data_IF_208696668342
#
_entry.id   IF_208696668342
#
_cell.length_a   1.000
_cell.length_b   1.000
_cell.length_c   1.000
_cell.angle_alpha   90.00
_cell.angle_beta   90.00
_cell.angle_gamma   90.00
#
_symmetry.space_group_name_H-M   'P 1'
#
loop_
_entity.id
_entity.type
_entity.pdbx_description
1 polymer ?
#
# COMPACT_ATOMS: atom_id res chain seq x y z
N UNK A 1 -12.91 -63.38 9.46
CA UNK A 1 -11.92 -62.59 9.03
C UNK A 1 -12.67 -60.91 8.18
N UNK A 2 -12.39 -60.51 9.34
CA UNK A 2 -12.77 -59.03 9.71
C UNK A 2 -12.42 -58.33 8.42
N UNK A 3 -12.07 -57.82 7.39
CA UNK A 3 -11.97 -56.78 6.42
C UNK A 3 -11.69 -55.43 7.50
N UNK A 4 -10.75 -55.27 7.84
CA UNK A 4 -10.24 -53.39 8.13
C UNK A 4 -10.28 -52.27 6.98
N UNK A 5 -11.38 -51.75 6.97
CA UNK A 5 -11.45 -50.28 5.98
C UNK A 5 -10.66 -49.47 6.47
N UNK A 6 -9.24 -49.50 5.66
CA UNK A 6 -8.35 -48.31 6.05
C UNK A 6 -8.94 -47.32 5.32
N UNK A 7 -9.79 -46.00 6.00
CA UNK A 7 -10.53 -45.08 5.35
C UNK A 7 -9.45 -43.95 5.28
N UNK A 8 -8.40 -44.01 4.37
CA UNK A 8 -7.07 -42.75 3.96
C UNK A 8 -7.97 -41.62 4.10
N UNK A 9 -8.35 -40.62 5.25
CA UNK A 9 -8.58 -39.51 5.09
C UNK A 9 -7.73 -38.47 4.45
N UNK A 10 -7.24 -38.37 3.21
CA UNK A 10 -6.55 -37.58 2.39
C UNK A 10 -6.90 -35.92 2.94
N UNK A 11 -6.27 -35.45 4.08
CA UNK A 11 -6.73 -34.52 4.58
C UNK A 11 -5.79 -33.39 3.64
N UNK A 12 -6.71 -32.93 2.85
CA UNK A 12 -6.59 -31.75 1.41
C UNK A 12 -5.63 -30.39 2.47
N UNK A 13 -5.10 -30.49 2.91
CA UNK A 13 -4.53 -28.89 3.25
C UNK A 13 -4.23 -28.14 2.36
N UNK A 14 -5.92 -27.20 2.09
CA UNK A 14 -5.43 -26.64 1.16
C UNK A 14 -4.91 -25.50 1.60
N UNK A 15 -3.46 -25.65 1.07
CA UNK A 15 -2.90 -24.20 1.03
C UNK A 15 -3.84 -23.12 0.28
N UNK A 16 -4.25 -22.60 1.25
CA UNK A 16 -4.60 -21.15 0.88
C UNK A 16 -3.08 -20.46 0.63
N UNK A 17 -2.80 -20.57 -0.29
CA UNK A 17 -1.51 -19.79 -1.09
C UNK A 17 -1.78 -18.10 -0.63
N UNK A 18 -2.29 -17.75 0.34
CA UNK A 18 -1.82 -16.08 0.62
C UNK A 18 -1.05 -15.40 -0.31
N UNK A 19 -1.43 -14.86 -1.07
CA UNK A 19 -0.41 -14.16 -1.90
C UNK A 19 0.34 -13.17 -1.43
N UNK A 20 1.34 -13.82 -1.63
CA UNK A 20 2.81 -13.21 -0.58
C UNK A 20 2.52 -11.61 -0.51
N UNK A 21 2.38 -11.21 0.62
CA UNK A 21 2.51 -9.71 0.26
C UNK A 21 3.30 -9.42 0.03
N UNK A 22 4.11 -8.49 -0.76
CA UNK A 22 5.64 -7.28 -0.68
C UNK A 22 5.66 -7.41 0.33
N UNK A 23 6.94 -7.39 1.10
CA UNK A 23 7.81 -7.24 2.02
C UNK A 23 8.05 -5.83 1.79
N UNK A 24 8.16 -5.59 0.86
CA UNK A 24 8.73 -3.85 0.74
C UNK A 24 7.66 -2.82 0.36
N UNK A 25 7.68 -2.18 0.46
CA UNK A 25 7.43 -0.58 -0.52
C UNK A 25 8.16 0.37 -0.64
N UNK A 26 8.55 0.52 -1.86
CA UNK A 26 9.38 1.95 -2.20
C UNK A 26 8.70 2.85 -2.99
N UNK A 27 8.58 4.16 -2.10
CA UNK A 27 7.61 5.09 -2.70
C UNK A 27 8.87 6.35 -2.55
N UNK A 28 8.77 6.81 -4.25
CA UNK A 28 9.68 8.31 -4.40
C UNK A 28 8.50 9.04 -4.34
N UNK A 29 8.65 10.22 -4.06
CA UNK A 29 7.68 11.32 -3.82
C UNK A 29 8.26 12.61 -4.78
N UNK A 30 7.24 13.12 -5.12
CA UNK A 30 8.00 14.18 -6.11
C UNK A 30 6.89 15.85 -5.89
N UNK A 31 7.34 16.86 -5.60
CA UNK A 31 6.82 17.99 -6.34
C UNK A 31 6.20 18.62 -7.28
N UNK A 32 5.22 19.24 -7.67
CA UNK A 32 4.66 19.99 -8.80
C UNK A 32 3.99 20.69 -8.76
N UNK A 33 4.42 21.75 -9.77
CA UNK A 33 3.32 23.14 -9.60
C UNK A 33 2.00 22.64 -10.92
N UNK A 34 2.32 21.36 -11.57
CA UNK A 34 1.10 21.34 -12.51
C UNK A 34 0.88 19.87 -12.18
N UNK A 35 0.32 19.31 -11.33
CA UNK A 35 -0.28 17.48 -11.10
C UNK A 35 -0.86 17.18 -11.70
N UNK A 36 -1.96 17.24 -13.13
CA UNK A 36 -2.16 17.18 -13.70
C UNK A 36 -1.35 16.37 -15.33
N UNK A 37 -0.51 17.55 -15.57
CA UNK A 37 0.26 17.33 -16.36
C UNK A 37 1.60 16.19 -15.64
N UNK A 38 1.96 16.67 -15.12
CA UNK A 38 2.68 15.23 -13.90
C UNK A 38 2.17 13.83 -13.69
N UNK A 39 1.22 13.98 -13.56
CA UNK A 39 0.16 12.69 -13.48
C UNK A 39 0.48 11.82 -14.59
N UNK A 40 -0.09 12.53 -15.94
CA UNK A 40 0.04 12.09 -16.93
C UNK A 40 1.85 11.44 -17.71
N UNK A 41 2.48 12.21 -17.31
CA UNK A 41 3.53 12.05 -17.65
C UNK A 41 4.22 11.12 -16.93
N UNK A 42 4.15 11.08 -15.70
CA UNK A 42 4.78 9.76 -14.92
C UNK A 42 4.17 8.73 -14.94
N UNK A 43 2.84 8.56 -15.28
CA UNK A 43 1.51 7.12 -15.73
C UNK A 43 2.02 6.81 -17.50
N UNK A 44 2.62 7.81 -18.48
CA UNK A 44 3.30 7.65 -19.82
C UNK A 44 4.97 6.52 -19.02
N UNK A 45 5.77 7.01 -18.17
CA UNK A 45 6.43 6.31 -17.73
C UNK A 45 6.75 5.31 -16.95
N UNK A 46 5.35 4.96 -16.60
CA UNK A 46 5.73 3.71 -15.70
C UNK A 46 4.68 3.03 -16.96
N UNK A 47 3.58 3.28 -17.74
CA UNK A 47 3.28 1.83 -18.82
C UNK A 47 4.43 1.97 -19.43
N UNK A 48 5.73 2.47 -19.83
CA UNK A 48 6.93 2.46 -20.82
C UNK A 48 7.80 1.17 -19.73
N UNK A 49 7.61 1.18 -18.61
CA UNK A 49 8.47 0.71 -18.01
C UNK A 49 7.75 -0.95 -17.53
N UNK A 50 6.22 -0.60 -17.81
CA UNK A 50 5.97 -2.27 -17.25
C UNK A 50 5.70 -3.34 -19.43
N UNK A 51 6.20 -2.26 -19.87
CA UNK A 51 6.12 -2.34 -21.72
C UNK A 51 7.63 -3.14 -21.96
N UNK A 52 8.89 -2.42 -21.18
CA UNK A 52 9.80 -2.81 -21.91
C UNK A 52 10.24 -4.01 -20.65
N UNK A 53 10.16 -3.80 -19.56
CA UNK A 53 10.50 -4.87 -18.43
C UNK A 53 9.38 -5.66 -17.83
N UNK A 54 9.37 -6.97 -18.51
CA UNK A 54 8.69 -8.73 -18.03
C UNK A 54 8.51 -8.49 -16.36
N UNK A 55 9.86 -8.12 -15.85
CA UNK A 55 10.19 -8.25 -14.59
C UNK A 55 10.22 -7.11 -13.56
N UNK A 56 9.59 -6.32 -14.22
CA UNK A 56 8.90 -4.53 -14.06
C UNK A 56 8.36 -4.81 -12.52
N UNK A 57 8.56 -4.85 -10.82
CA UNK A 57 7.69 -4.68 -10.30
C UNK A 57 7.06 -4.04 -10.17
N UNK A 58 5.45 -4.61 -9.38
CA UNK A 58 4.11 -3.53 -9.36
C UNK A 58 4.16 -2.17 -8.66
N UNK A 59 3.96 -1.33 -10.24
CA UNK A 59 3.93 -0.02 -9.70
C UNK A 59 2.78 1.10 -9.58
N UNK A 60 2.74 1.56 -8.56
CA UNK A 60 1.25 2.17 -8.79
C UNK A 60 1.72 4.00 -8.79
N UNK A 61 0.83 4.61 -9.36
CA UNK A 61 0.74 5.85 -9.38
C UNK A 61 -0.11 6.64 -8.40
N UNK A 62 0.51 7.01 -7.16
CA UNK A 62 -0.36 7.89 -6.36
C UNK A 62 -0.14 9.69 -6.18
N UNK A 63 -1.57 10.29 -6.10
CA UNK A 63 -1.46 11.55 -5.96
C UNK A 63 -2.02 12.16 -4.53
N UNK A 64 -1.73 13.69 -4.50
CA UNK A 64 -2.69 13.86 -3.02
C UNK A 64 -3.55 14.56 -3.93
N UNK A 65 -4.63 14.21 -2.96
CA UNK A 65 -6.13 15.42 -3.14
C UNK A 65 -6.04 16.42 -3.34
N UNK A 66 -5.43 16.84 -2.07
CA UNK A 66 -5.30 18.39 -1.45
C UNK A 66 -3.69 18.90 -1.55
N UNK A 67 -2.73 18.18 -2.06
CA UNK A 67 -1.48 18.32 -1.74
C UNK A 67 -1.00 18.94 -3.88
N UNK A 68 0.65 19.17 -3.92
CA UNK A 68 0.97 18.91 -5.27
C UNK A 68 1.67 17.24 -4.98
N UNK A 69 1.61 16.54 -4.42
CA UNK A 69 2.87 15.95 -4.63
C UNK A 69 2.03 14.37 -4.97
N UNK A 70 2.87 13.56 -6.03
CA UNK A 70 2.76 12.32 -6.85
C UNK A 70 3.81 11.66 -6.48
N UNK A 71 3.45 10.62 -6.20
CA UNK A 71 4.14 9.57 -5.87
C UNK A 71 4.19 8.23 -6.76
N UNK A 72 5.24 7.78 -6.92
CA UNK A 72 5.61 6.69 -7.81
C UNK A 72 6.41 5.22 -6.84
N UNK A 73 5.16 4.61 -6.34
CA UNK A 73 5.13 3.29 -5.53
C UNK A 73 5.71 2.10 -6.10
N UNK A 74 6.24 1.17 -5.80
CA UNK A 74 6.84 0.14 -6.39
C UNK A 74 6.92 -0.74 -5.18
N UNK A 75 6.22 -2.35 -5.25
CA UNK A 75 6.42 -3.17 -4.20
C UNK A 75 6.91 -3.96 -4.51
N UNK A 76 8.25 -4.89 -3.83
CA UNK A 76 8.87 -5.58 -3.85
C UNK A 76 9.02 -6.73 -2.58
N UNK A 77 9.30 -7.97 -3.25
CA UNK A 77 9.07 -8.98 -2.26
C UNK A 77 10.44 -9.09 -1.04
N UNK A 78 11.92 -8.43 -1.55
CA UNK A 78 12.38 -8.46 -0.86
C UNK A 78 13.36 -6.89 -1.19
N UNK A 79 14.16 -6.47 -0.17
CA UNK A 79 15.77 -5.34 -0.56
C UNK A 79 16.59 -5.84 -1.45
N UNK A 80 16.89 -6.77 -1.17
CA UNK A 80 17.94 -7.45 -2.06
C UNK A 80 17.09 -8.45 -3.73
N UNK A 81 15.49 -8.19 -3.75
CA UNK A 81 15.28 -7.83 -4.92
C UNK A 81 15.17 -6.25 -5.64
N UNK A 82 14.43 -5.21 -4.70
CA UNK A 82 14.64 -4.52 -5.54
C UNK A 82 16.33 -3.92 -5.89
N UNK A 83 17.59 -3.96 -5.50
CA UNK A 83 18.77 -3.85 -5.81
C UNK A 83 18.86 -4.56 -7.12
N UNK A 84 18.54 -5.50 -6.96
CA UNK A 84 18.96 -6.46 -8.50
C UNK A 84 17.91 -5.67 -9.42
N UNK A 85 16.75 -5.47 -9.56
CA UNK A 85 15.94 -4.55 -10.38
C UNK A 85 16.56 -3.15 -10.58
N UNK A 86 16.67 -2.82 -9.83
CA UNK A 86 17.26 -1.32 -9.72
C UNK A 86 18.44 -0.72 -10.31
N UNK A 87 19.32 -2.06 -10.08
CA UNK A 87 20.69 -1.98 -10.92
C UNK A 87 20.57 -2.40 -12.79
N UNK A 88 19.33 -3.55 -12.49
CA UNK A 88 18.75 -3.89 -14.24
C UNK A 88 18.07 -2.60 -15.02
N UNK A 89 17.39 -2.12 -14.36
CA UNK A 89 16.59 -0.96 -14.64
C UNK A 89 17.48 -0.09 -14.95
N UNK A 90 18.64 0.39 -14.33
CA UNK A 90 19.75 1.63 -14.71
C UNK A 90 20.40 1.20 -16.06
N UNK A 91 20.65 -0.12 -15.61
CA UNK A 91 21.85 -0.42 -16.91
C UNK A 91 21.26 -0.48 -18.48
N UNK A 92 19.85 -1.25 -18.05
CA UNK A 92 19.69 -1.86 -19.83
C UNK A 92 18.09 -1.29 -20.34
N UNK A 93 16.93 -0.78 -19.28
CA UNK A 93 15.90 -0.79 -19.22
C UNK A 93 15.40 0.51 -19.31
N UNK A 94 16.47 1.31 -18.51
CA UNK A 94 16.30 2.93 -18.26
C UNK A 94 16.10 3.62 -19.62
N UNK A 95 17.73 3.88 -20.45
CA UNK A 95 17.67 4.13 -21.75
C UNK A 95 16.98 3.92 -22.63
N UNK A 96 16.33 2.88 -22.68
CA UNK A 96 14.80 2.40 -23.72
C UNK A 96 14.07 3.33 -23.64
N UNK A 97 13.47 3.23 -22.20
CA UNK A 97 12.04 3.78 -21.50
C UNK A 97 12.22 5.54 -21.77
N UNK A 98 13.40 6.02 -21.36
CA UNK A 98 13.70 7.22 -21.74
C UNK A 98 13.79 7.44 -23.02
N UNK A 99 14.61 6.84 -24.11
CA UNK A 99 14.67 7.26 -25.63
C UNK A 99 12.70 7.46 -26.42
N UNK A 100 11.89 6.25 -25.47
CA UNK A 100 10.93 6.26 -26.26
C UNK A 100 9.67 6.84 -25.40
N UNK A 101 9.98 7.56 -23.99
CA UNK A 101 8.98 8.41 -23.43
C UNK A 101 9.57 10.04 -24.44
N UNK A 102 10.99 9.94 -24.83
CA UNK A 102 10.88 11.39 -25.38
C UNK A 102 10.43 11.26 -26.81
N UNK A 103 10.34 10.38 -27.57
CA UNK A 103 10.01 10.50 -28.73
C UNK A 103 8.46 10.59 -28.69
N UNK A 104 7.03 10.32 -27.33
CA UNK A 104 6.05 10.71 -27.32
C UNK A 104 5.79 11.46 -27.06
N UNK A 105 6.36 12.52 -25.77
CA UNK A 105 6.10 13.55 -24.92
C UNK A 105 7.25 14.56 -25.14
N UNK A 106 8.27 14.35 -26.24
CA UNK A 106 8.96 15.64 -26.32
C UNK A 106 10.64 15.66 -25.29
N UNK A 107 12.01 16.09 -26.13
CA UNK A 107 12.74 16.23 -24.77
C UNK A 107 12.22 16.83 -23.86
N UNK A 108 11.49 18.30 -23.58
CA UNK A 108 11.35 18.76 -22.62
C UNK A 108 9.87 18.65 -21.78
N UNK A 109 9.53 16.87 -21.67
CA UNK A 109 7.78 17.13 -21.81
C UNK A 109 7.88 17.76 -19.98
N UNK A 110 8.60 17.62 -19.18
CA UNK A 110 8.38 18.14 -17.59
C UNK A 110 8.59 19.80 -17.79
N UNK A 111 8.94 20.28 -18.65
CA UNK A 111 9.32 21.86 -18.82
C UNK A 111 7.69 22.86 -18.30
N UNK A 112 7.42 23.13 -17.75
CA UNK A 112 6.10 23.65 -16.77
C UNK A 112 5.47 23.22 -15.71
N UNK A 113 6.23 21.94 -15.08
CA UNK A 113 5.42 20.76 -14.23
C UNK A 113 5.75 21.55 -13.19
N UNK A 114 7.41 21.99 -13.09
CA UNK A 114 8.32 22.38 -12.06
C UNK A 114 8.73 21.20 -10.95
N UNK A 115 8.41 19.93 -11.98
CA UNK A 115 8.30 19.14 -11.02
C UNK A 115 9.91 18.63 -10.63
N UNK A 116 9.86 18.37 -9.45
CA UNK A 116 11.15 18.40 -8.25
C UNK A 116 11.00 16.79 -7.36
N UNK A 117 11.77 16.20 -7.54
CA UNK A 117 12.39 15.00 -7.12
C UNK A 117 12.86 15.59 -5.26
N UNK A 118 11.20 15.02 -4.29
CA UNK A 118 11.47 15.56 -2.87
C UNK A 118 12.28 14.50 -1.92
N UNK A 119 12.23 13.37 -2.42
CA UNK A 119 12.58 11.95 -1.32
C UNK A 119 12.52 10.82 -1.64
N UNK A 120 12.96 9.84 -1.48
CA UNK A 120 12.79 8.22 -1.34
C UNK A 120 12.19 7.72 0.19
N UNK A 121 11.24 6.91 -0.17
CA UNK A 121 10.61 6.23 1.29
C UNK A 121 11.29 4.55 0.96
N UNK A 122 11.32 4.04 1.99
CA UNK A 122 11.11 2.85 2.28
C UNK A 122 10.58 2.19 3.32
N UNK A 123 9.47 1.34 2.94
CA UNK A 123 8.88 0.99 3.93
C UNK A 123 8.39 -0.37 3.87
N UNK A 124 8.65 -1.28 5.10
CA UNK A 124 8.37 -2.22 5.43
C UNK A 124 6.69 -2.72 5.66
N UNK A 125 6.56 -4.04 4.91
CA UNK A 125 4.93 -4.20 5.28
C UNK A 125 4.91 -5.02 6.33
N UNK A 126 3.54 -5.06 7.17
CA UNK A 126 3.65 -5.66 8.73
C UNK A 126 2.37 -6.22 8.54
N UNK A 127 2.45 -7.47 8.21
CA UNK A 127 1.05 -8.16 7.44
C UNK A 127 0.35 -8.50 8.79
N UNK A 128 1.21 -8.71 9.81
CA UNK A 128 1.32 -9.32 11.03
C UNK A 128 -0.18 -7.98 12.26
N UNK A 129 0.01 -6.51 11.62
CA UNK A 129 -0.87 -5.37 11.71
C UNK A 129 -1.81 -5.35 10.78
N UNK A 130 -1.70 -5.66 9.34
CA UNK A 130 -3.07 -5.62 8.40
C UNK A 130 -3.95 -6.26 8.51
N UNK A 131 -5.35 -5.77 8.07
CA UNK A 131 -6.32 -6.56 7.73
C UNK A 131 -6.66 -6.52 6.34
N UNK A 132 -6.57 -7.67 5.61
CA UNK A 132 -6.77 -8.58 4.26
C UNK A 132 -8.87 -8.96 4.80
N UNK A 133 -9.89 -9.25 4.30
CA UNK A 133 -10.78 -9.63 4.92
C UNK A 133 -10.09 -11.34 4.04
N UNK A 134 -10.66 -12.46 5.19
CA UNK A 134 -10.71 -13.72 4.76
C UNK A 134 -11.22 -14.12 2.97
N UNK A 135 -10.56 -14.51 1.83
CA UNK A 135 -10.72 -15.02 0.87
C UNK A 135 -10.41 -13.87 -0.20
N UNK A 136 -10.11 -12.39 0.12
CA UNK A 136 -9.67 -11.44 -0.77
C UNK A 136 -7.92 -11.89 -1.13
N UNK A 137 -7.68 -11.52 -2.22
CA UNK A 137 -6.57 -11.42 -2.64
C UNK A 137 -5.80 -9.98 -2.49
N UNK A 138 -5.19 -9.47 -2.32
CA UNK A 138 -4.82 -7.86 -2.00
C UNK A 138 -4.38 -7.45 -3.16
N UNK A 139 -3.46 -8.15 -3.90
CA UNK A 139 -2.93 -8.28 -5.35
C UNK A 139 -3.67 -7.90 -6.26
N UNK A 140 -5.00 -8.60 -6.10
CA UNK A 140 -5.94 -8.31 -7.41
C UNK A 140 -7.34 -7.35 -6.89
N UNK A 141 -6.92 -7.02 -5.57
CA UNK A 141 -8.12 -6.14 -4.84
C UNK A 141 -7.57 -4.51 -5.70
N UNK A 142 -6.10 -4.29 -5.52
CA UNK A 142 -5.28 -2.94 -5.20
C UNK A 142 -5.80 -2.10 -6.26
N UNK A 143 -5.93 -2.73 -7.77
CA UNK A 143 -6.34 -1.88 -8.74
C UNK A 143 -7.85 -1.50 -8.69
N UNK A 144 -8.53 -2.13 -7.75
CA UNK A 144 -10.16 -1.51 -8.26
C UNK A 144 -10.02 -0.53 -6.87
N UNK A 145 -9.52 -0.32 -5.94
CA UNK A 145 -9.37 0.49 -4.53
C UNK A 145 -8.35 1.65 -5.47
N UNK A 146 -9.12 2.69 -6.07
CA UNK A 146 -8.94 3.89 -6.28
C UNK A 146 -8.63 5.21 -5.47
N UNK A 147 -9.01 5.08 -4.20
CA UNK A 147 -9.19 5.75 -2.98
C UNK A 147 -8.08 5.31 -1.97
N UNK A 148 -7.22 6.13 -1.33
CA UNK A 148 -6.58 5.42 -0.23
C UNK A 148 -6.49 6.85 0.65
N UNK A 149 -6.76 6.42 2.21
CA UNK A 149 -6.52 6.61 2.86
C UNK A 149 -5.40 6.59 3.56
N UNK A 150 -4.42 7.57 3.96
CA UNK A 150 -2.76 6.90 4.67
C UNK A 150 -2.77 7.79 5.80
N UNK A 151 -3.05 6.96 7.59
CA UNK A 151 -2.49 7.53 8.09
C UNK A 151 -1.15 7.43 8.77
N UNK A 152 -0.76 8.77 9.19
CA UNK A 152 0.34 8.25 9.92
C UNK A 152 0.15 8.24 11.21
N UNK A 153 1.40 7.63 11.92
CA UNK A 153 1.24 7.24 13.51
C UNK A 153 2.37 7.45 14.10
N UNK A 154 2.54 8.40 14.95
CA UNK A 154 3.38 8.74 15.77
C UNK A 154 3.15 7.94 17.35
N UNK A 155 4.30 6.61 17.76
CA UNK A 155 4.03 5.95 19.00
C UNK A 155 4.76 6.49 20.14
N UNK A 156 4.45 6.88 21.09
CA UNK A 156 4.58 7.52 22.35
C UNK A 156 6.34 6.55 22.72
N UNK A 157 7.11 6.77 23.31
CA UNK A 157 8.02 6.27 23.72
C UNK A 157 8.10 5.02 24.39
N UNK A 158 8.54 3.92 23.98
CA UNK A 158 8.17 2.74 24.91
C UNK A 158 7.11 2.60 24.65
N UNK A 159 5.73 3.00 24.18
CA UNK A 159 4.53 2.68 23.72
C UNK A 159 4.12 1.38 22.12
N UNK A 160 5.30 1.67 21.79
CA UNK A 160 5.42 0.31 20.67
C UNK A 160 4.72 -0.79 20.61
N UNK A 161 4.98 -1.48 21.76
CA UNK A 161 4.45 -2.89 21.54
C UNK A 161 3.15 -2.62 22.74
N UNK A 162 2.60 -1.76 23.39
CA UNK A 162 1.15 -1.80 23.36
C UNK A 162 0.37 -1.17 22.00
N UNK A 163 1.20 -0.42 21.37
CA UNK A 163 0.23 -0.12 20.29
C UNK A 163 0.21 -1.26 19.12
N UNK A 164 1.29 -2.31 19.01
CA UNK A 164 1.17 -3.54 18.32
C UNK A 164 0.70 -4.57 18.42
N UNK A 165 -0.02 -4.86 20.15
CA UNK A 165 -0.72 -5.91 20.47
C UNK A 165 -2.84 -5.23 20.65
N UNK A 166 -2.49 -3.29 20.32
CA UNK A 166 -3.72 -3.05 19.95
C UNK A 166 -4.50 -3.12 19.14
N UNK A 167 -3.42 -3.01 17.72
CA UNK A 167 -3.73 -3.10 16.43
C UNK A 167 -4.02 -4.48 16.16
N UNK A 168 -3.02 -5.65 17.09
CA UNK A 168 -3.93 -7.07 16.35
C UNK A 168 -5.03 -7.22 17.25
N UNK A 169 -5.26 -6.55 18.31
CA UNK A 169 -7.05 -6.62 19.01
C UNK A 169 -7.63 -5.96 18.08
N UNK A 170 -7.71 -4.98 17.41
CA UNK A 170 -8.90 -4.08 16.38
C UNK A 170 -9.07 -5.28 15.02
N UNK A 171 -7.65 -6.32 14.93
CA UNK A 171 -7.51 -7.15 13.20
C UNK A 171 -8.38 -8.10 13.68
N UNK A 172 -8.31 -8.81 15.54
CA UNK A 172 -9.26 -10.09 15.68
C UNK A 172 -10.82 -9.47 15.57
N UNK A 173 -11.44 -8.21 16.21
CA UNK A 173 -12.32 -7.54 16.46
C UNK A 173 -12.96 -7.53 14.45
N UNK A 174 -12.72 -6.69 13.74
CA UNK A 174 -12.62 -6.82 12.53
C UNK A 174 -12.65 -8.03 11.82
N UNK A 175 -12.76 -8.92 12.12
CA UNK A 175 -12.59 -10.55 11.90
C UNK A 175 -14.00 -10.90 12.31
N UNK A 176 -13.58 -10.51 13.22
CA UNK A 176 -15.12 -11.18 14.70
C UNK A 176 -16.82 -9.85 13.52
N UNK A 177 -16.29 -9.39 13.52
CA UNK A 177 -17.56 -8.30 12.52
C UNK A 177 -17.29 -8.30 11.38
N UNK A 178 -16.99 -9.36 10.89
CA UNK A 178 -16.51 -9.64 9.41
C UNK A 178 -16.87 -8.23 8.39
N UNK A 179 -15.79 -7.17 8.74
CA UNK A 179 -15.76 -6.35 8.49
C UNK A 179 -15.01 -6.10 6.78
N UNK A 180 -15.15 -5.55 5.62
CA UNK A 180 -14.89 -5.60 3.90
C UNK A 180 -14.06 -4.63 3.46
N UNK A 181 -13.46 -4.04 4.55
CA UNK A 181 -12.18 -3.16 3.80
C UNK A 181 -11.03 -3.39 4.32
N UNK A 182 -9.94 -3.28 3.42
CA UNK A 182 -8.50 -3.59 3.66
C UNK A 182 -7.84 -2.17 4.36
N UNK A 183 -7.08 -2.96 5.32
CA UNK A 183 -6.25 -1.76 6.10
C UNK A 183 -4.53 -2.12 6.03
N UNK A 184 -3.25 -1.56 5.01
CA UNK A 184 -2.55 -2.24 5.38
C UNK A 184 -1.68 -1.31 6.27
N UNK A 185 -0.48 -1.70 6.94
CA UNK A 185 0.02 -1.27 7.62
C UNK A 185 2.18 -1.26 7.08
N UNK A 186 2.05 -0.04 7.20
CA UNK A 186 3.60 -0.26 6.48
C UNK A 186 4.55 0.45 7.62
N UNK A 187 5.73 0.36 8.08
CA UNK A 187 6.64 0.60 9.02
C UNK A 187 7.66 1.35 8.37
N UNK A 188 8.40 2.26 8.31
CA UNK A 188 8.97 3.75 7.38
C UNK A 188 10.29 2.71 7.74
N UNK A 189 11.39 2.79 7.19
CA UNK A 189 13.00 1.76 7.45
C UNK A 189 14.00 2.78 6.65
N UNK A 190 13.69 3.59 5.54
CA UNK A 190 14.76 4.76 5.44
C UNK A 190 13.50 5.77 5.27
N UNK A 191 14.16 7.27 4.89
CA UNK A 191 13.10 8.03 4.04
C UNK A 191 12.26 8.90 4.91
N UNK A 192 13.32 9.94 5.57
CA UNK A 192 12.58 10.98 6.73
C UNK A 192 11.87 10.46 7.99
N UNK A 193 12.31 11.31 9.11
CA UNK A 193 11.56 11.02 10.38
C UNK A 193 10.35 12.00 10.60
N UNK A 194 9.66 12.06 9.79
CA UNK A 194 8.40 13.22 9.15
C UNK A 194 6.80 12.49 8.90
N UNK A 195 7.17 10.69 8.32
CA UNK A 195 6.54 10.05 8.66
C UNK A 195 5.86 9.11 9.41
N UNK A 196 6.17 9.11 10.96
CA UNK A 196 6.09 8.38 11.75
C UNK A 196 6.63 7.25 12.33
N UNK A 197 6.14 6.30 13.22
CA UNK A 197 6.22 4.98 13.23
C UNK A 197 5.70 4.35 12.24
N UNK A 198 4.69 4.42 12.08
CA UNK A 198 4.13 3.58 10.60
C UNK A 198 2.70 4.79 9.83
N UNK A 199 2.82 4.17 8.77
CA UNK A 199 1.88 4.64 8.04
C UNK A 199 0.32 3.49 7.88
N UNK A 200 -0.37 4.07 8.30
CA UNK A 200 -1.68 3.10 8.18
C UNK A 200 -2.29 3.84 6.61
N UNK A 201 -2.50 2.57 5.84
CA UNK A 201 -2.92 2.65 4.45
C UNK A 201 -4.21 1.56 4.84
N UNK A 202 -5.75 2.89 4.07
CA UNK A 202 -6.59 2.47 4.17
C UNK A 202 -7.32 2.54 3.25
N UNK A 203 -7.53 1.48 2.12
CA UNK A 203 -8.06 1.27 0.81
C UNK A 203 -9.84 1.52 0.57
N UNK A 204 -10.29 2.28 -0.50
CA UNK A 204 -11.37 2.21 -0.75
C UNK A 204 -12.06 2.06 -2.28
N UNK A 205 -12.31 1.65 -2.60
CA UNK A 205 -12.91 1.72 -3.69
C UNK A 205 -13.21 2.95 -4.92
N UNK A 206 -13.79 3.96 -4.26
CA UNK A 206 -13.65 5.34 -4.06
C UNK A 206 -13.70 6.00 -3.02
N UNK A 207 -13.49 7.87 -3.29
CA UNK A 207 -13.83 8.18 -1.74
C UNK A 207 -14.99 8.17 -1.25
N UNK A 208 -15.88 8.31 -1.85
CA UNK A 208 -17.61 7.99 -1.77
C UNK A 208 -17.96 6.78 -0.76
N UNK A 209 -17.40 5.38 -1.58
CA UNK A 209 -17.72 4.06 -0.96
C UNK A 209 -16.54 4.00 0.21
N UNK A 210 -15.65 4.77 0.72
CA UNK A 210 -14.94 4.68 1.40
C UNK A 210 -15.08 5.46 2.85
N UNK A 211 -16.00 6.59 2.75
CA UNK A 211 -16.52 7.30 3.87
C UNK A 211 -17.96 6.73 4.11
N UNK A 212 -18.68 6.03 2.81
CA UNK A 212 -20.20 5.22 3.48
C UNK A 212 -19.90 3.97 3.78
N UNK A 213 -18.81 3.00 3.77
CA UNK A 213 -18.39 2.48 4.32
C UNK A 213 -17.48 2.10 5.94
N UNK A 214 -17.51 3.55 6.06
CA UNK A 214 -16.41 3.97 7.12
C UNK A 214 -18.19 4.28 8.87
N UNK A 215 -18.72 5.07 7.56
CA UNK A 215 -20.07 5.02 8.91
C UNK A 215 -20.48 3.64 9.42
N UNK A 216 -20.81 2.80 8.36
CA UNK A 216 -21.42 1.27 8.32
C UNK A 216 -20.02 0.43 9.70
N UNK A 217 -18.87 0.73 9.55
CA UNK A 217 -18.05 -0.02 10.16
C UNK A 217 -18.44 0.39 11.81
N UNK A 218 -17.72 2.55 12.41
CA UNK A 218 -18.32 2.69 13.12
C UNK A 218 -19.13 2.55 13.85
N UNK A 219 -20.62 2.45 13.20
CA UNK A 219 -21.77 1.60 14.27
C UNK A 219 -21.65 -0.08 14.54
N UNK A 220 -20.90 -0.59 13.49
CA UNK A 220 -20.76 -1.65 13.93
C UNK A 220 -19.98 -1.86 15.50
N UNK A 221 -18.80 -1.34 15.14
CA UNK A 221 -17.76 -1.37 16.28
C UNK A 221 -17.85 -0.78 17.69
N UNK A 222 -19.14 1.13 17.54
CA UNK A 222 -19.46 1.22 18.24
C UNK A 222 -20.68 0.67 19.07
N UNK A 223 -20.95 -0.66 18.77
CA UNK A 223 -21.87 -1.37 19.64
C UNK A 223 -21.56 -2.38 20.34
N UNK A 224 -19.79 -2.60 19.97
CA UNK A 224 -19.29 -3.75 20.96
C UNK A 224 -18.41 -2.97 21.43
N UNK A 225 -18.58 -4.01 22.60
CA UNK A 225 -17.94 -3.54 23.90
C UNK A 225 -16.51 -2.72 24.31
N UNK A 226 -15.84 -4.22 23.21
CA UNK A 226 -14.25 -4.64 23.25
C UNK A 226 -13.48 -4.04 22.26
N UNK A 227 -14.42 -3.20 21.35
CA UNK A 227 -13.79 -1.71 20.83
C UNK A 227 -13.82 -0.53 21.53
N UNK A 228 -15.31 -0.26 22.15
CA UNK A 228 -14.85 0.71 23.14
C UNK A 228 -13.99 0.66 24.18
N UNK A 229 -13.47 -0.27 24.83
CA UNK A 229 -12.62 -0.26 25.51
C UNK A 229 -11.01 0.25 24.60
N UNK A 230 -10.40 -0.53 23.55
CA UNK A 230 -9.59 -0.01 23.06
C UNK A 230 -9.43 0.94 22.26
N UNK A 231 -10.29 1.42 21.94
CA UNK A 231 -10.81 3.07 21.66
C UNK A 231 -10.11 4.25 22.47
N UNK A 232 -10.72 3.90 23.69
CA UNK A 232 -10.56 4.27 24.64
C UNK A 232 -9.06 4.43 25.57
N UNK A 233 -8.33 3.31 25.28
CA UNK A 233 -6.78 3.28 25.49
C UNK A 233 -6.00 4.08 24.49
N UNK A 234 -5.87 5.15 24.79
CA UNK A 234 -4.91 6.50 24.21
C UNK A 234 -2.82 5.96 24.17
N UNK A 235 -3.56 5.07 22.86
CA UNK A 235 -1.83 4.78 22.57
C UNK A 235 -1.72 5.78 20.91
N UNK A 236 -0.92 6.36 20.92
CA UNK A 236 0.07 7.31 19.90
C UNK A 236 -0.82 8.71 19.42
N UNK A 237 0.07 9.26 18.69
CA UNK A 237 -0.45 10.99 17.52
C UNK A 237 -0.88 9.80 16.08
N UNK A 238 -2.38 10.75 16.13
CA UNK A 238 -2.59 10.45 14.87
C UNK A 238 -2.28 11.67 13.75
N UNK A 239 -1.60 10.96 12.63
CA UNK A 239 -2.08 12.47 11.58
C UNK A 239 -2.77 12.06 10.26
N UNK A 240 -3.63 12.52 10.05
CA UNK A 240 -3.99 12.11 8.51
C UNK A 240 -3.73 12.92 7.01
N UNK A 241 -3.61 12.46 6.19
CA UNK A 241 -3.51 12.61 5.36
C UNK A 241 -4.06 11.57 4.19
N UNK A 242 -4.60 12.22 2.97
CA UNK A 242 -5.50 11.49 1.99
C UNK A 242 -4.20 11.48 0.84
N UNK A 243 -4.51 10.42 0.00
CA UNK A 243 -4.13 10.39 -1.27
C UNK A 243 -5.15 9.44 -2.33
N UNK A 244 -5.02 9.95 -3.60
CA UNK A 244 -5.78 8.88 -4.60
C UNK A 244 -4.78 8.44 -5.38
N UNK A 245 -5.31 7.07 -5.42
CA UNK A 245 -4.30 6.23 -6.81
C UNK A 245 -4.48 6.37 -7.72
N UNK A 246 -4.02 7.18 -8.94
CA UNK A 246 -4.41 7.14 -10.37
C UNK A 246 -4.29 5.42 -10.90
N UNK A 247 -5.50 4.99 -11.26
CA UNK A 247 -5.05 4.12 -12.30
C UNK A 247 -5.42 4.17 -13.56
N UNK A 248 -4.80 3.94 -14.38
CA UNK A 248 -5.20 4.41 -15.72
C UNK A 248 -5.15 2.68 -16.54
#
# INVERSE_FOLDING_TARGET
MKKIIISTFCLLITLVTFAQLPEYVISNEWETSNQQKAEKLMNDWKNLILEMDENAPRTFLLTEMDGNSVYFTQAFESLAKYEAWDKNFNENVRPKVLAKFREMNGENAFEGTNTEFVMGHVFKMRPDLSYVPEGMNLMEELPKHTYRRHVTVDVGWGERSAFEEMQKKQIQNDIKLNNKYITLMLEPVFGGTERGDYVMVILGESRAAYFNGLEERMKKRNADNEWKAMRDAPVGTWIEEESLMITY
#
